data_IF_073249681189
#
_entry.id   IF_073249681189
#
_cell.length_a   1.000
_cell.length_b   1.000
_cell.length_c   1.000
_cell.angle_alpha   90.00
_cell.angle_beta   90.00
_cell.angle_gamma   90.00
#
_symmetry.space_group_name_H-M   'P 1'
#
loop_
_entity.id
_entity.type
_entity.pdbx_description
1 polymer ?
#
# COMPACT_ATOMS: atom_id res chain seq x y z
N UNK A 1 -1.84 5.56 10.43
CA UNK A 1 -1.13 4.81 10.33
C UNK A 1 0.99 5.18 10.88
N UNK A 2 1.16 4.73 11.87
CA UNK A 2 2.50 5.34 12.39
C UNK A 2 3.67 4.53 11.86
N UNK A 3 4.06 5.91 11.79
CA UNK A 3 5.57 6.64 11.10
C UNK A 3 6.59 5.92 11.90
N UNK A 4 6.36 6.02 12.77
CA UNK A 4 7.75 5.30 14.15
C UNK A 4 6.91 5.11 14.85
N UNK A 5 7.97 4.46 16.33
CA UNK A 5 7.18 4.56 17.57
C UNK A 5 6.79 5.37 17.89
N UNK A 6 7.60 6.49 17.83
CA UNK A 6 7.25 7.93 18.47
C UNK A 6 6.48 8.84 17.81
N UNK A 7 6.66 8.64 16.48
CA UNK A 7 5.87 9.62 15.40
C UNK A 7 4.52 8.69 15.22
N UNK A 8 3.75 9.33 15.71
CA UNK A 8 2.41 8.73 15.34
C UNK A 8 1.12 9.70 15.65
N UNK A 9 0.54 10.11 14.73
CA UNK A 9 -1.01 11.08 15.02
C UNK A 9 -1.78 10.35 15.83
N UNK A 10 -2.07 9.41 15.72
CA UNK A 10 -2.99 8.57 17.18
C UNK A 10 -2.64 7.36 17.38
N UNK A 11 -2.85 6.25 18.18
CA UNK A 11 -2.77 4.81 18.59
C UNK A 11 -4.07 5.10 18.88
N UNK A 12 -4.72 3.93 18.47
CA UNK A 12 -5.91 3.47 18.53
C UNK A 12 -5.82 1.92 18.68
N UNK A 13 -6.06 1.14 19.92
CA UNK A 13 -5.81 -0.38 19.94
C UNK A 13 -6.81 -1.26 18.75
N UNK A 14 -7.90 -0.71 18.36
CA UNK A 14 -8.58 -1.40 17.07
C UNK A 14 -8.24 -0.16 15.67
N UNK A 15 -6.90 0.05 15.55
CA UNK A 15 -7.05 1.22 14.54
C UNK A 15 -6.63 0.61 13.40
N UNK A 16 -6.93 -0.99 12.89
CA UNK A 16 -7.18 -1.93 11.81
C UNK A 16 -8.34 -1.51 11.17
N UNK A 17 -9.29 -1.92 12.12
CA UNK A 17 -10.84 -2.02 12.22
C UNK A 17 -11.59 -0.86 11.84
N UNK A 18 -10.52 0.28 12.26
CA UNK A 18 -11.42 1.56 12.10
C UNK A 18 -11.03 2.03 10.90
N UNK A 19 -9.61 1.38 10.10
CA UNK A 19 -9.36 1.94 8.68
C UNK A 19 -9.84 1.24 7.52
N UNK A 20 -10.05 -0.25 8.25
CA UNK A 20 -10.89 -0.58 6.93
C UNK A 20 -12.66 -0.21 6.83
N UNK A 21 -13.11 0.13 8.52
CA UNK A 21 -14.98 0.03 8.38
C UNK A 21 -15.10 1.66 7.55
N UNK A 22 -13.86 2.95 7.76
CA UNK A 22 -13.92 3.74 6.77
C UNK A 22 -13.47 3.92 5.61
N UNK A 23 -12.95 2.96 4.97
CA UNK A 23 -12.60 2.22 3.89
C UNK A 23 -14.44 1.79 3.16
N UNK A 24 -14.59 0.84 3.54
CA UNK A 24 -16.17 0.48 3.59
C UNK A 24 -17.52 1.47 3.09
N UNK A 25 -17.55 2.78 3.94
CA UNK A 25 -17.99 3.93 4.00
C UNK A 25 -17.59 4.62 2.70
N UNK A 26 -16.60 4.59 2.18
CA UNK A 26 -16.03 5.15 0.19
C UNK A 26 -16.92 4.11 -0.48
N UNK A 27 -17.67 3.14 -0.17
CA UNK A 27 -18.06 2.57 -1.69
C UNK A 27 -19.46 3.00 -1.67
N UNK A 28 -20.24 3.96 -0.54
CA UNK A 28 -21.70 4.44 -0.62
C UNK A 28 -21.65 5.57 -1.54
N UNK A 29 -20.28 6.42 -1.43
CA UNK A 29 -19.58 7.76 -2.06
C UNK A 29 -20.21 7.60 -3.44
N UNK A 30 -19.53 6.09 -3.95
CA UNK A 30 -19.52 5.84 -5.44
C UNK A 30 -20.97 5.45 -6.15
N UNK A 31 -22.06 5.00 -5.27
CA UNK A 31 -23.10 4.81 -5.21
C UNK A 31 -23.78 6.06 -5.44
N UNK A 32 -24.08 6.72 -4.74
CA UNK A 32 -24.60 8.20 -4.79
C UNK A 32 -24.45 8.86 -5.91
N UNK A 33 -22.77 8.88 -6.30
CA UNK A 33 -22.66 9.68 -7.03
C UNK A 33 -22.78 8.97 -8.29
N UNK A 34 -23.05 8.27 -8.74
CA UNK A 34 -23.66 7.10 -9.83
C UNK A 34 -24.90 7.57 -9.93
N UNK A 35 -25.76 7.82 -8.89
CA UNK A 35 -27.01 8.46 -8.56
C UNK A 35 -27.57 9.57 -8.43
N UNK A 36 -26.89 10.81 -8.56
CA UNK A 36 -26.92 11.77 -8.36
C UNK A 36 -26.60 12.70 -9.93
N UNK A 37 -25.87 11.60 -10.62
CA UNK A 37 -25.78 11.87 -11.79
C UNK A 37 -27.14 11.78 -13.06
N UNK A 38 -27.81 11.50 -12.55
CA UNK A 38 -29.70 11.25 -13.44
C UNK A 38 -29.21 10.74 -14.71
N UNK A 39 -28.35 9.94 -14.74
CA UNK A 39 -27.77 9.33 -16.08
C UNK A 39 -27.70 7.68 -15.65
N UNK A 40 -28.31 6.75 -17.15
CA UNK A 40 -29.10 5.30 -16.63
C UNK A 40 -27.13 4.60 -16.59
N UNK A 41 -26.13 5.07 -17.47
CA UNK A 41 -24.65 4.86 -17.74
C UNK A 41 -23.88 5.18 -16.41
N UNK A 42 -23.96 6.12 -15.88
CA UNK A 42 -23.51 6.57 -14.62
C UNK A 42 -23.78 5.77 -13.29
N UNK A 43 -25.17 5.52 -13.44
CA UNK A 43 -25.71 4.59 -12.02
C UNK A 43 -25.33 3.21 -12.49
N UNK A 44 -25.54 2.74 -13.59
CA UNK A 44 -24.84 1.43 -14.00
C UNK A 44 -23.25 1.34 -13.71
N UNK A 45 -22.54 2.30 -14.04
CA UNK A 45 -21.17 2.34 -13.63
C UNK A 45 -21.02 2.22 -12.32
N UNK A 46 -21.36 3.19 -11.38
CA UNK A 46 -21.68 3.15 -9.95
C UNK A 46 -22.07 1.94 -9.59
N UNK A 47 -22.64 1.12 -9.87
CA UNK A 47 -22.87 -0.07 -9.45
C UNK A 47 -22.03 -1.18 -9.36
N UNK A 48 -21.95 -1.19 -10.77
CA UNK A 48 -20.56 -2.32 -11.22
C UNK A 48 -19.20 -1.89 -10.37
N UNK A 49 -18.98 -0.49 -9.96
CA UNK A 49 -17.74 -0.35 -8.95
C UNK A 49 -18.23 -0.88 -7.61
N UNK A 50 -19.27 -0.56 -7.07
CA UNK A 50 -19.55 -0.79 -5.83
C UNK A 50 -19.86 -2.56 -5.54
N UNK A 51 -20.09 -3.14 -6.47
CA UNK A 51 -20.26 -5.08 -6.78
C UNK A 51 -18.43 -5.36 -6.68
N UNK A 52 -17.44 -5.21 -7.78
CA UNK A 52 -16.60 -4.85 -7.34
C UNK A 52 -15.78 -4.71 -5.50
N UNK A 53 -15.56 -3.67 -5.42
CA UNK A 53 -15.31 -3.41 -3.81
C UNK A 53 -16.02 -4.24 -3.20
N UNK A 54 -17.36 -4.17 -3.19
CA UNK A 54 -17.64 -5.06 -1.88
C UNK A 54 -17.03 -6.25 -1.90
N UNK A 55 -16.87 -6.89 -3.72
CA UNK A 55 -16.09 -8.45 -4.02
C UNK A 55 -14.94 -8.67 -3.11
N UNK A 56 -14.59 -7.57 -3.44
CA UNK A 56 -12.55 -7.67 -2.95
C UNK A 56 -12.63 -7.27 -1.48
N UNK A 57 -13.07 -6.26 -1.09
CA UNK A 57 -12.97 -6.18 0.39
C UNK A 57 -13.27 -6.99 1.31
N UNK A 58 -14.15 -8.20 0.73
CA UNK A 58 -13.81 -9.35 1.86
C UNK A 58 -13.08 -10.03 1.49
N UNK A 59 -12.27 -10.37 0.33
CA UNK A 59 -10.89 -11.10 0.16
C UNK A 59 -9.72 -10.35 0.80
N UNK A 60 -10.17 -9.29 1.12
CA UNK A 60 -8.75 -8.02 1.49
C UNK A 60 -9.29 -8.24 2.98
N UNK A 61 -10.52 -8.19 3.70
CA UNK A 61 -10.65 -8.27 5.23
C UNK A 61 -9.92 -9.51 5.18
N UNK A 62 -10.04 -10.53 4.75
CA UNK A 62 -9.76 -11.91 5.13
C UNK A 62 -7.98 -12.21 5.13
N UNK A 63 -7.45 -11.52 4.06
CA UNK A 63 -6.11 -11.61 4.39
C UNK A 63 -5.55 -10.42 5.80
N UNK A 64 -5.99 -9.50 5.67
CA UNK A 64 -5.69 -8.75 6.93
C UNK A 64 -5.99 -9.48 8.16
N UNK A 65 -7.10 -10.78 8.00
CA UNK A 65 -7.18 -11.54 9.56
C UNK A 65 -5.93 -12.35 10.03
N UNK A 66 -5.42 -12.72 8.36
CA UNK A 66 -4.79 -13.82 8.69
C UNK A 66 -3.30 -12.72 9.46
N UNK A 67 -2.68 -11.30 8.66
CA UNK A 67 -1.62 -10.90 9.68
C UNK A 67 -2.24 -10.38 11.23
N UNK A 68 -3.59 -10.53 11.60
CA UNK A 68 -3.93 -10.05 13.07
C UNK A 68 -3.53 -11.45 13.79
N UNK A 69 -4.03 -12.23 13.31
CA UNK A 69 -3.84 -13.47 14.28
C UNK A 69 -2.35 -13.91 14.05
N UNK A 70 -1.44 -13.65 13.38
CA UNK A 70 -0.08 -13.40 13.89
C UNK A 70 0.14 -12.15 14.98
N UNK A 71 -0.03 -11.18 14.86
CA UNK A 71 -0.06 -10.34 15.50
C UNK A 71 -0.54 -10.62 17.05
N UNK A 72 -1.43 -10.97 17.72
CA UNK A 72 -2.76 -10.82 18.45
C UNK A 72 -3.33 -9.66 18.67
N UNK A 73 -3.04 -8.94 17.78
CA UNK A 73 -3.83 -7.49 18.26
C UNK A 73 -4.25 -6.55 16.78
N UNK A 74 -4.88 -5.63 17.02
CA UNK A 74 -5.50 -4.82 16.30
C UNK A 74 -5.12 -3.32 15.83
N UNK A 75 -4.24 -3.16 16.94
CA UNK A 75 -3.57 -1.52 16.72
C UNK A 75 -2.23 -1.61 15.87
N UNK A 76 -1.95 -0.60 15.25
CA UNK A 76 -1.11 -1.38 14.10
C UNK A 76 0.60 -0.75 15.06
N UNK A 77 0.65 -0.05 15.30
CA UNK A 77 1.81 -0.33 16.29
C UNK A 77 2.31 -1.35 17.19
N UNK A 78 1.19 -2.40 17.44
CA UNK A 78 1.33 -3.23 18.32
C UNK A 78 1.50 -4.41 16.95
N UNK A 79 1.43 -4.39 16.20
CA UNK A 79 1.72 -5.20 14.84
C UNK A 79 2.87 -5.12 14.32
N UNK A 80 3.62 -3.88 14.39
CA UNK A 80 4.89 -3.64 13.92
C UNK A 80 5.73 -4.26 15.72
N UNK A 81 5.40 -3.80 16.31
CA UNK A 81 6.14 -4.37 17.65
C UNK A 81 6.39 -5.93 17.66
N UNK A 82 4.97 -6.52 17.63
CA UNK A 82 5.04 -7.86 17.14
C UNK A 82 6.01 -8.54 16.27
N UNK A 83 6.35 -8.00 15.17
CA UNK A 83 6.90 -8.36 13.99
C UNK A 83 8.08 -8.15 14.49
N UNK A 84 8.56 -6.98 15.45
CA UNK A 84 9.88 -6.48 16.08
C UNK A 84 10.12 -7.84 17.07
N UNK A 85 9.40 -8.30 17.97
CA UNK A 85 10.04 -9.29 18.89
C UNK A 85 10.19 -10.38 17.98
N UNK A 86 9.57 -11.27 17.11
CA UNK A 86 9.78 -12.14 16.34
C UNK A 86 10.65 -12.08 15.25
N UNK A 87 11.65 -10.85 14.84
CA UNK A 87 12.28 -10.52 14.00
C UNK A 87 12.59 -10.91 13.07
N UNK A 88 11.37 -10.65 12.17
CA UNK A 88 10.72 -11.01 10.42
C UNK A 88 9.50 -10.11 10.39
N UNK A 89 9.70 -9.88 9.27
CA UNK A 89 8.24 -9.55 8.53
C UNK A 89 6.90 -10.95 7.87
N UNK A 90 6.06 -10.54 8.99
CA UNK A 90 4.85 -11.26 8.49
C UNK A 90 4.96 -11.77 7.24
N UNK A 91 4.71 -10.96 6.07
CA UNK A 91 5.03 -11.65 4.90
C UNK A 91 5.88 -12.36 4.76
N UNK A 92 7.27 -12.82 5.61
CA UNK A 92 7.84 -14.09 5.41
C UNK A 92 8.01 -14.88 6.76
N UNK A 93 7.08 -14.87 7.53
CA UNK A 93 6.60 -16.02 8.88
C UNK A 93 5.93 -17.01 8.51
N UNK A 94 5.51 -17.63 9.27
CA UNK A 94 5.35 -19.28 9.09
C UNK A 94 5.74 -20.36 8.17
N UNK A 95 7.05 -20.23 7.83
CA UNK A 95 7.89 -20.81 7.04
C UNK A 95 7.44 -20.21 4.99
N UNK A 96 6.94 -18.84 4.88
CA UNK A 96 6.81 -18.26 4.31
C UNK A 96 5.38 -18.30 3.69
N UNK A 97 4.83 -18.87 4.23
CA UNK A 97 3.02 -18.94 3.99
C UNK A 97 2.14 -18.38 4.49
N UNK A 98 2.74 -16.95 4.45
CA UNK A 98 1.82 -15.71 4.68
C UNK A 98 2.58 -14.87 3.65
N UNK A 99 2.95 -15.12 3.13
CA UNK A 99 3.10 -14.76 1.75
C UNK A 99 1.97 -14.72 0.64
N UNK A 100 0.99 -15.87 0.84
CA UNK A 100 -0.60 -16.02 0.51
C UNK A 100 -1.00 -14.79 0.67
N UNK A 101 -1.28 -14.83 2.23
CA UNK A 101 -2.18 -13.53 1.91
C UNK A 101 -1.55 -12.09 1.47
N UNK A 102 -0.42 -11.84 2.02
CA UNK A 102 0.15 -10.39 1.78
C UNK A 102 -0.05 -10.61 -0.22
N UNK A 103 0.25 -11.63 -0.86
CA UNK A 103 -0.09 -11.37 -2.44
C UNK A 103 -2.18 -11.56 -2.66
N UNK A 104 -2.81 -11.26 -1.80
CA UNK A 104 -4.11 -11.71 -1.93
C UNK A 104 -4.45 -10.17 -1.51
N UNK A 105 -3.77 -9.58 -0.28
CA UNK A 105 -4.43 -8.21 0.20
C UNK A 105 -3.77 -7.14 -1.34
N UNK A 106 -2.50 -7.18 -1.32
CA UNK A 106 -1.83 -6.65 -2.21
C UNK A 106 -2.92 -6.44 -4.07
N UNK A 107 -3.66 -7.54 -4.31
CA UNK A 107 -4.59 -7.86 -5.45
C UNK A 107 -5.99 -7.46 -5.16
N UNK A 108 -6.27 -7.34 -3.99
CA UNK A 108 -7.11 -6.96 -3.55
C UNK A 108 -7.36 -5.23 -3.38
N UNK A 109 -6.21 -5.00 -2.84
CA UNK A 109 -5.67 -3.58 -3.30
C UNK A 109 -5.86 -2.60 -4.10
N UNK A 110 -5.67 -3.18 -5.23
CA UNK A 110 -5.49 -2.64 -6.53
C UNK A 110 -6.61 -2.72 -7.14
N UNK A 111 -7.29 -3.54 -6.59
CA UNK A 111 -9.09 -3.46 -7.67
C UNK A 111 -9.64 -2.83 -6.27
N UNK A 112 -9.54 -2.58 -5.30
CA UNK A 112 -10.07 -1.73 -4.78
C UNK A 112 -9.88 -0.45 -4.73
N UNK A 113 -8.73 0.40 -5.14
CA UNK A 113 -8.25 1.43 -5.86
C UNK A 113 -8.91 1.40 -7.18
N UNK A 114 -9.77 0.95 -7.93
CA UNK A 114 -9.95 0.84 -9.16
C UNK A 114 -8.89 1.15 -10.36
N UNK A 115 -8.15 1.00 -10.19
CA UNK A 115 -6.64 1.13 -10.61
C UNK A 115 -6.66 -0.49 -11.62
N UNK A 116 -6.21 -0.28 -13.03
CA UNK A 116 -5.86 -0.89 -14.31
C UNK A 116 -4.73 -2.29 -13.59
N UNK A 117 -4.72 -2.97 -13.61
CA UNK A 117 -6.14 -4.16 -14.54
C UNK A 117 -7.69 -3.75 -14.12
N UNK A 118 -8.24 -3.42 -13.11
CA UNK A 118 -9.19 -3.62 -12.73
C UNK A 118 -9.91 -2.44 -12.48
N UNK A 119 -9.84 -1.70 -13.49
CA UNK A 119 -10.57 -0.29 -13.81
C UNK A 119 -11.79 -0.31 -14.95
N UNK A 120 -12.42 -1.06 -14.41
CA UNK A 120 -13.47 -1.33 -14.98
C UNK A 120 -15.08 0.08 -14.87
N UNK A 121 -14.86 0.48 -13.79
CA UNK A 121 -16.09 1.67 -13.43
C UNK A 121 -15.90 2.67 -14.65
N UNK A 122 -14.29 3.09 -15.19
CA UNK A 122 -13.71 3.80 -15.88
C UNK A 122 -13.73 3.72 -17.54
N UNK A 123 -14.15 2.26 -17.86
CA UNK A 123 -14.24 1.96 -19.50
C UNK A 123 -14.60 2.79 -20.36
N UNK A 124 -13.87 3.69 -20.50
CA UNK A 124 -14.87 4.12 -21.86
C UNK A 124 -15.32 3.52 -22.76
N UNK A 125 -14.60 2.52 -22.95
CA UNK A 125 -15.52 1.17 -24.48
C UNK A 125 -16.88 0.77 -23.97
N UNK A 126 -17.33 1.28 -22.98
CA UNK A 126 -18.74 0.26 -22.55
C UNK A 126 -19.61 1.31 -22.04
N UNK A 127 -19.10 2.87 -21.03
CA UNK A 127 -19.81 3.09 -20.37
C UNK A 127 -19.64 4.81 -20.71
N UNK A 128 -18.97 5.42 -21.47
CA UNK A 128 -18.17 6.53 -21.98
C UNK A 128 -17.41 6.94 -20.89
N UNK A 129 -17.72 7.25 -19.79
CA UNK A 129 -16.58 7.43 -18.39
C UNK A 129 -17.08 7.01 -17.02
N UNK A 130 -17.73 6.15 -17.02
CA UNK A 130 -18.60 5.23 -16.30
C UNK A 130 -19.47 6.11 -14.78
N UNK A 131 -18.95 6.44 -13.60
CA UNK A 131 -19.53 7.67 -12.43
C UNK A 131 -19.24 8.45 -12.78
N UNK A 132 -18.00 8.96 -13.54
CA UNK A 132 -17.46 10.08 -13.37
C UNK A 132 -18.09 11.19 -14.69
N UNK A 133 -19.23 10.45 -15.92
CA UNK A 133 -18.93 11.21 -16.91
C UNK A 133 -20.09 12.56 -16.58
N UNK A 134 -20.63 12.82 -15.63
CA UNK A 134 -21.88 14.34 -15.39
C UNK A 134 -20.86 15.39 -14.53
N UNK A 135 -19.65 14.71 -14.34
CA UNK A 135 -18.38 15.36 -13.29
C UNK A 135 -17.14 15.80 -13.95
N UNK A 136 -17.27 17.38 -13.75
CA UNK A 136 -16.11 18.10 -14.64
C UNK A 136 -15.34 19.17 -13.68
N UNK A 137 -14.23 19.56 -13.83
CA UNK A 137 -13.59 20.48 -13.30
C UNK A 137 -13.23 20.63 -11.72
N UNK A 138 -13.61 20.43 -10.91
CA UNK A 138 -13.07 20.39 -9.35
C UNK A 138 -13.64 19.85 -8.92
N UNK A 139 -15.11 18.87 -9.36
CA UNK A 139 -15.70 18.02 -8.40
C UNK A 139 -14.55 16.75 -9.26
N UNK A 140 -14.62 16.65 -10.45
CA UNK A 140 -13.72 15.47 -10.86
C UNK A 140 -12.52 15.10 -10.31
N UNK A 141 -11.79 16.55 -10.02
CA UNK A 141 -10.16 16.62 -9.20
C UNK A 141 -10.42 15.46 -7.55
N UNK A 142 -11.54 16.21 -6.77
CA UNK A 142 -12.16 15.43 -5.76
C UNK A 142 -12.28 13.74 -5.68
N UNK A 143 -12.57 13.53 -7.06
CA UNK A 143 -12.80 11.62 -7.31
C UNK A 143 -11.72 11.35 -7.00
N UNK A 144 -10.83 12.15 -8.16
CA UNK A 144 -9.29 11.69 -8.61
C UNK A 144 -8.57 11.80 -6.95
N UNK A 145 -8.68 12.66 -6.67
CA UNK A 145 -8.16 12.97 -5.34
C UNK A 145 -7.93 12.06 -3.98
N UNK A 146 -9.48 11.16 -4.09
CA UNK A 146 -9.96 10.53 -3.24
C UNK A 146 -9.27 9.03 -3.48
N UNK A 147 -9.29 8.77 -5.04
CA UNK A 147 -8.47 7.40 -5.12
C UNK A 147 -6.98 7.40 -5.03
N UNK A 148 -6.29 8.48 -4.91
CA UNK A 148 -4.99 8.37 -4.91
C UNK A 148 -4.43 8.15 -3.35
N UNK A 149 -5.51 9.16 -2.21
CA UNK A 149 -5.59 8.84 -1.09
C UNK A 149 -5.84 7.17 -0.33
N UNK A 150 -6.73 7.19 -1.28
CA UNK A 150 -6.90 5.45 -0.90
C UNK A 150 -5.99 4.34 -1.32
N UNK A 151 -5.57 4.82 -2.25
CA UNK A 151 -3.91 4.07 -3.06
C UNK A 151 -3.30 4.02 -1.88
N UNK A 152 -2.84 5.29 -0.86
CA UNK A 152 -1.65 5.83 -0.34
C UNK A 152 -2.26 4.70 1.07
N UNK A 153 -3.68 4.99 1.30
CA UNK A 153 -4.04 4.13 3.01
C UNK A 153 -3.59 2.98 2.59
N UNK A 154 -3.88 2.14 1.34
CA UNK A 154 -4.12 0.98 1.36
C UNK A 154 -2.46 0.24 1.25
N UNK A 155 -1.76 1.14 0.55
CA UNK A 155 -0.33 0.81 0.88
C UNK A 155 0.21 0.84 1.82
N UNK A 156 -0.39 1.78 2.91
CA UNK A 156 0.53 2.09 4.01
C UNK A 156 -0.19 1.39 5.09
N UNK A 157 -1.29 0.39 5.12
CA UNK A 157 -1.61 -0.49 6.00
C UNK A 157 -0.74 -2.09 5.37
N UNK A 158 -0.68 -2.60 3.89
CA UNK A 158 0.04 -3.43 3.87
C UNK A 158 1.27 -3.33 4.07
N UNK A 159 2.14 -2.14 4.19
CA UNK A 159 3.31 -1.75 3.97
C UNK A 159 3.50 -2.27 6.22
N UNK A 160 2.73 -1.72 6.68
CA UNK A 160 2.73 -2.07 8.19
C UNK A 160 2.36 -3.24 8.85
N UNK A 161 1.56 -4.53 7.71
CA UNK A 161 0.72 -5.08 8.45
C UNK A 161 1.96 -6.56 8.27
N UNK A 162 2.47 -6.51 6.67
CA UNK A 162 2.98 -7.75 5.95
C UNK A 162 4.52 -7.34 6.11
N UNK A 163 5.35 -5.81 5.92
CA UNK A 163 6.63 -5.64 5.44
C UNK A 163 7.24 -4.85 6.83
N UNK A 164 6.63 -5.11 7.84
CA UNK A 164 6.76 -4.50 9.16
C UNK A 164 6.53 -3.17 9.78
N UNK A 165 5.84 -2.44 8.82
CA UNK A 165 6.03 -0.69 8.64
C UNK A 165 7.35 -0.06 9.02
N UNK A 166 7.80 0.58 10.19
CA UNK A 166 8.95 1.54 9.80
C UNK A 166 10.18 0.76 10.16
N UNK A 167 9.86 -0.91 10.25
CA UNK A 167 11.41 -1.28 10.91
C UNK A 167 11.98 -1.82 9.53
N UNK A 168 13.76 -1.82 9.45
CA UNK A 168 14.31 -1.99 8.41
C UNK A 168 14.54 -3.54 8.11
N UNK A 169 14.73 -4.11 6.58
CA UNK A 169 14.63 -5.33 6.76
C UNK A 169 15.79 -6.45 7.29
N UNK A 170 15.03 -7.18 7.69
CA UNK A 170 16.11 -8.58 8.32
C UNK A 170 16.48 -7.34 10.07
N UNK A 171 15.90 -7.60 10.98
CA UNK A 171 15.50 -6.64 11.79
C UNK A 171 16.77 -7.51 13.13
N UNK A 172 16.43 -8.61 13.18
CA UNK A 172 17.26 -9.82 13.77
C UNK A 172 19.19 -9.79 13.70
N UNK A 173 19.28 -9.35 12.84
CA UNK A 173 20.84 -9.31 12.10
C UNK A 173 21.44 -7.62 13.11
N UNK A 174 22.07 -7.56 13.65
CA UNK A 174 22.89 -6.80 14.10
C UNK A 174 23.73 -6.70 13.73
N UNK A 175 24.73 -6.79 12.41
CA UNK A 175 25.81 -6.36 11.97
C UNK A 175 25.14 -5.38 10.77
N UNK A 176 24.00 -6.07 10.65
CA UNK A 176 23.20 -4.93 9.38
C UNK A 176 22.82 -4.11 9.73
N UNK A 177 22.63 -3.99 11.07
CA UNK A 177 21.81 -2.31 11.80
C UNK A 177 22.52 -0.99 10.85
N UNK A 178 23.95 -1.16 11.08
CA UNK A 178 24.58 0.71 10.89
C UNK A 178 24.66 0.21 9.09
N UNK A 179 24.89 -0.60 8.42
CA UNK A 179 24.70 -0.39 7.07
C UNK A 179 23.50 -0.44 6.25
N UNK A 180 22.59 -0.44 7.09
CA UNK A 180 21.21 -0.48 6.66
C UNK A 180 21.07 0.77 7.22
N UNK A 181 20.10 1.39 8.40
CA UNK A 181 20.15 3.04 8.51
C UNK A 181 21.10 3.79 7.88
N UNK A 182 22.10 3.74 7.73
CA UNK A 182 23.22 4.70 7.20
C UNK A 182 23.53 4.80 5.58
N UNK A 183 23.79 3.63 5.38
CA UNK A 183 24.41 3.17 3.98
C UNK A 183 23.26 3.01 3.17
N UNK A 184 21.95 2.57 3.65
CA UNK A 184 21.18 2.65 2.50
C UNK A 184 20.29 4.19 2.31
N UNK A 185 19.55 4.68 2.94
CA UNK A 185 19.11 6.14 2.82
C UNK A 185 20.47 7.18 1.62
N UNK A 186 21.71 6.73 2.72
CA UNK A 186 22.59 7.57 1.82
C UNK A 186 22.77 7.38 0.54
N UNK A 187 22.65 5.61 0.14
CA UNK A 187 22.80 5.51 -1.39
C UNK A 187 21.76 5.81 -1.77
N UNK A 188 20.55 6.09 -1.68
CA UNK A 188 19.14 6.67 -2.25
C UNK A 188 19.56 8.21 -2.19
N UNK A 189 19.61 8.68 -1.69
CA UNK A 189 19.67 10.00 -1.62
C UNK A 189 20.74 10.89 -2.00
N UNK A 190 21.99 10.05 -1.80
CA UNK A 190 22.95 10.38 -2.98
C UNK A 190 23.28 9.71 -4.41
N UNK A 191 22.77 8.79 -4.52
CA UNK A 191 22.34 8.35 -6.02
C UNK A 191 21.20 9.27 -6.39
N UNK A 192 20.53 9.84 -5.70
CA UNK A 192 19.26 10.35 -7.09
C UNK A 192 19.82 11.93 -6.94
N UNK A 193 20.67 12.29 -6.07
CA UNK A 193 20.84 13.55 -6.07
C UNK A 193 21.90 13.64 -7.04
N UNK A 194 23.28 12.88 -6.92
CA UNK A 194 24.37 12.90 -8.44
C UNK A 194 23.39 12.36 -9.65
N UNK A 195 22.69 11.67 -9.63
CA UNK A 195 21.84 11.93 -10.99
C UNK A 195 21.12 13.02 -11.49
N UNK A 196 20.33 13.84 -10.61
CA UNK A 196 20.21 14.73 -10.64
C UNK A 196 20.80 16.19 -10.89
N UNK A 197 21.99 15.96 -10.73
CA UNK A 197 23.38 16.57 -11.19
C UNK A 197 24.04 16.21 -12.44
N UNK A 198 23.76 14.88 -12.59
CA UNK A 198 24.41 14.47 -13.86
C UNK A 198 23.76 14.96 -15.35
N UNK A 199 22.24 14.74 -14.87
CA UNK A 199 20.71 14.91 -15.77
C UNK A 199 21.14 16.66 -15.98
N UNK A 200 21.03 17.05 -15.36
CA UNK A 200 20.93 19.01 -15.25
C UNK A 200 22.16 19.10 -16.01
N UNK A 201 23.24 18.46 -16.79
CA UNK A 201 23.96 18.85 -17.48
C UNK A 201 23.98 18.56 -18.90
N UNK A 202 23.02 17.70 -18.81
CA UNK A 202 22.39 17.10 -20.50
C UNK A 202 21.73 17.77 -20.84
N UNK A 203 20.97 18.88 -20.09
CA UNK A 203 19.59 19.50 -20.12
C UNK A 203 19.87 20.32 -21.48
N UNK A 204 18.74 20.85 -22.72
CA UNK A 204 19.11 21.98 -23.21
C UNK A 204 18.72 23.62 -23.03
N UNK A 205 18.01 23.19 -21.87
CA UNK A 205 16.93 24.52 -21.05
C UNK A 205 17.36 24.45 -19.66
N UNK A 206 17.86 26.12 -20.00
CA UNK A 206 18.79 26.26 -18.82
C UNK A 206 18.22 26.55 -17.60
N UNK A 207 16.40 26.19 -17.27
CA UNK A 207 15.68 26.41 -16.43
C UNK A 207 15.24 25.32 -15.94
N UNK A 208 15.42 24.34 -16.50
CA UNK A 208 15.24 22.86 -16.29
C UNK A 208 16.57 22.47 -15.85
N UNK A 209 17.55 22.90 -16.09
CA UNK A 209 19.09 22.90 -15.52
C UNK A 209 18.77 23.00 -14.20
N UNK A 210 18.85 24.36 -14.29
CA UNK A 210 19.16 25.27 -13.08
C UNK A 210 18.23 24.55 -12.14
N UNK A 211 17.12 24.24 -11.97
CA UNK A 211 16.14 23.27 -11.34
C UNK A 211 16.70 22.11 -11.20
N UNK A 212 16.84 21.20 -11.87
CA UNK A 212 17.49 19.73 -11.49
C UNK A 212 18.96 19.52 -10.76
N UNK A 213 19.51 21.38 -11.06
CA UNK A 213 21.14 20.83 -10.44
C UNK A 213 20.34 21.06 -8.86
N UNK A 214 19.49 22.03 -8.58
CA UNK A 214 19.06 22.15 -7.46
C UNK A 214 18.41 21.44 -6.18
N UNK A 215 17.22 20.82 -7.03
CA UNK A 215 17.00 19.70 -6.45
C UNK A 215 18.52 18.28 -6.24
N UNK A 216 19.22 18.21 -7.03
CA UNK A 216 20.60 17.67 -6.72
C UNK A 216 21.20 17.65 -5.39
N UNK A 217 21.26 19.18 -5.33
CA UNK A 217 21.97 19.71 -3.96
C UNK A 217 20.92 19.54 -2.52
N UNK A 218 19.93 19.84 -2.62
CA UNK A 218 19.01 19.33 -1.68
C UNK A 218 18.91 18.24 -1.53
N UNK A 219 18.83 16.91 -2.43
CA UNK A 219 18.69 15.33 -1.95
C UNK A 219 20.59 14.95 -1.66
N UNK A 220 21.69 15.82 -2.37
CA UNK A 220 22.68 15.68 -1.90
C UNK A 220 22.84 15.85 0.27
N UNK A 221 22.17 17.54 0.46
CA UNK A 221 21.92 17.66 1.23
C UNK A 221 21.78 16.94 2.59
N UNK A 222 20.32 16.40 2.07
CA UNK A 222 19.34 15.39 3.06
C UNK A 222 20.49 13.70 2.84
N UNK A 223 21.17 13.68 2.53
CA UNK A 223 22.12 12.73 2.30
C UNK A 223 23.05 12.71 3.67
N UNK A 224 23.37 13.82 3.35
CA UNK A 224 24.74 14.18 4.68
C UNK A 224 24.18 14.81 5.85
N UNK A 225 22.74 14.66 5.76
CA UNK A 225 21.89 14.99 6.79
C UNK A 225 21.46 13.16 7.54
N UNK A 226 21.74 12.64 6.97
CA UNK A 226 21.30 11.16 7.17
C UNK A 226 22.42 10.59 8.56
N UNK A 227 23.49 11.32 7.65
CA UNK A 227 24.88 10.56 8.59
C UNK A 227 25.63 11.72 9.80
N UNK A 228 24.53 12.07 10.53
CA UNK A 228 24.58 12.59 11.96
C UNK A 228 23.48 12.28 12.29
N UNK A 229 24.19 11.27 13.64
CA UNK A 229 23.21 10.10 14.41
C UNK A 229 22.01 10.76 15.44
N UNK A 230 22.36 12.07 15.71
CA UNK A 230 20.90 12.72 16.00
C UNK A 230 19.83 13.23 15.10
N UNK A 231 20.41 12.83 13.66
CA UNK A 231 19.36 13.32 12.81
C UNK A 231 18.74 11.50 12.48
N UNK A 232 19.71 10.79 12.02
CA UNK A 232 19.27 9.29 11.77
C UNK A 232 17.96 8.65 13.09
N UNK A 233 18.93 8.75 14.13
CA UNK A 233 17.58 8.14 14.97
C UNK A 233 16.25 7.99 14.70
N UNK A 234 15.81 9.37 14.80
CA UNK A 234 14.40 9.46 14.28
C UNK A 234 14.02 9.16 13.26
N UNK A 235 14.92 9.96 11.92
CA UNK A 235 14.42 9.73 10.79
C UNK A 235 14.69 8.48 10.22
N UNK A 236 15.67 7.19 10.21
CA UNK A 236 15.31 6.04 9.59
C UNK A 236 14.36 5.14 9.59
N UNK A 237 13.46 5.12 10.72
CA UNK A 237 12.01 4.65 10.93
C UNK A 237 11.07 5.11 9.59
N UNK A 238 11.27 6.28 9.65
CA UNK A 238 10.39 7.01 8.81
C UNK A 238 10.70 6.62 7.47
N UNK A 239 12.42 6.75 7.07
CA UNK A 239 13.09 6.15 5.86
C UNK A 239 12.37 5.23 5.44
N UNK A 240 12.27 4.31 6.50
CA UNK A 240 12.40 2.74 5.92
C UNK A 240 10.64 2.28 5.49
N UNK A 241 9.81 3.22 6.45
CA UNK A 241 8.64 3.32 6.24
C UNK A 241 8.04 4.22 4.83
N UNK A 242 8.58 5.23 4.74
CA UNK A 242 8.27 5.57 3.10
C UNK A 242 8.85 5.08 2.03
N UNK A 243 10.01 4.13 2.15
CA UNK A 243 10.84 3.57 1.09
C UNK A 243 9.99 2.13 0.59
N UNK A 244 9.85 1.86 1.69
CA UNK A 244 8.42 0.33 1.16
C UNK A 244 7.23 0.98 0.82
N UNK A 245 6.87 1.87 1.25
CA UNK A 245 5.52 2.32 0.47
C UNK A 245 5.79 3.37 -1.04
N UNK A 246 7.05 3.39 -1.17
CA UNK A 246 7.18 4.21 -2.73
C UNK A 246 7.03 3.17 -3.28
N UNK A 247 7.61 1.56 -2.91
CA UNK A 247 7.89 0.57 -3.77
C UNK A 247 6.57 -0.13 -4.03
N UNK A 248 5.76 -0.42 -2.90
CA UNK A 248 4.19 -0.19 -3.29
C UNK A 248 3.84 0.33 -4.44
N UNK A 249 3.72 1.93 -4.47
CA UNK A 249 2.72 2.92 -5.24
C UNK A 249 3.71 2.60 -6.52
N UNK A 250 4.77 2.43 -6.57
CA UNK A 250 5.66 2.06 -7.92
C UNK A 250 5.48 0.67 -8.44
N UNK A 251 4.60 -0.85 -7.55
CA UNK A 251 3.96 -1.60 -7.93
C UNK A 251 2.59 -1.12 -8.70
N UNK A 252 1.84 -0.25 -8.03
CA UNK A 252 0.21 0.04 -8.58
C UNK A 252 0.92 0.63 -10.20
N UNK A 253 1.79 1.56 -10.33
CA UNK A 253 2.25 2.16 -11.64
C UNK A 253 2.50 1.32 -12.47
N UNK A 254 3.41 0.45 -12.10
CA UNK A 254 3.68 -0.47 -12.41
C UNK A 254 3.00 -1.57 -13.64
N UNK A 255 2.35 -1.82 -12.74
CA UNK A 255 1.38 -3.02 -13.14
C UNK A 255 -0.42 -1.99 -13.93
N UNK A 256 -0.05 -0.98 -13.87
CA UNK A 256 -1.69 -0.27 -14.44
C UNK A 256 -1.07 -0.09 -15.65
N UNK A 257 0.57 -0.05 -16.57
CA UNK A 257 1.20 0.14 -17.64
C UNK A 257 1.43 -1.47 -18.50
N UNK A 258 1.38 -2.64 -17.54
CA UNK A 258 1.89 -4.01 -18.16
C UNK A 258 0.78 -4.63 -18.23
N UNK A 259 -0.37 -4.60 -17.43
CA UNK A 259 -1.52 -5.70 -17.61
C UNK A 259 -2.50 -5.17 -18.09
N UNK A 260 -3.26 -5.72 -19.58
CA UNK A 260 -4.53 -5.58 -19.85
C UNK A 260 -5.85 -5.18 -19.35
N UNK A 261 -6.93 -4.86 -19.73
CA UNK A 261 -7.75 -4.57 -18.72
C UNK A 261 -8.53 -5.98 -18.14
N UNK A 262 -9.19 -6.27 -17.30
CA UNK A 262 -10.16 -7.84 -17.57
C UNK A 262 -11.51 -7.35 -17.59
N UNK A 263 -12.80 -8.01 -18.00
CA UNK A 263 -13.44 -8.25 -17.82
C UNK A 263 -14.41 -8.55 -17.20
N UNK A 264 -15.29 -7.55 -16.70
CA UNK A 264 -16.49 -8.20 -15.33
C UNK A 264 -16.36 -9.54 -15.04
N UNK A 265 -16.88 -10.17 -15.66
CA UNK A 265 -17.31 -11.65 -15.62
C UNK A 265 -15.70 -12.28 -14.83
N UNK A 266 -14.63 -12.18 -15.43
CA UNK A 266 -13.30 -12.48 -15.33
C UNK A 266 -12.84 -12.31 -14.09
N UNK A 267 -13.00 -10.77 -13.48
CA UNK A 267 -12.96 -9.91 -12.17
C UNK A 267 -14.09 -11.00 -11.10
N UNK A 268 -15.06 -10.90 -11.26
CA UNK A 268 -15.98 -11.52 -10.31
C UNK A 268 -15.52 -12.83 -9.96
N UNK A 269 -15.19 -13.92 -11.60
CA UNK A 269 -14.85 -15.28 -10.89
C UNK A 269 -13.58 -15.26 -10.17
N UNK A 270 -12.48 -14.08 -10.48
CA UNK A 270 -11.19 -14.05 -9.85
C UNK A 270 -11.46 -13.86 -7.88
N UNK A 271 -12.45 -12.67 -7.69
CA UNK A 271 -12.69 -12.65 -6.51
C UNK A 271 -13.26 -13.96 -6.23
N UNK A 272 -14.34 -14.19 -6.42
CA UNK A 272 -15.23 -15.22 -5.64
C UNK A 272 -14.72 -16.76 -5.74
N UNK A 273 -14.37 -17.02 -6.84
CA UNK A 273 -14.07 -18.51 -6.79
C UNK A 273 -12.12 -18.90 -6.73
N UNK A 274 -11.28 -17.75 -6.62
CA UNK A 274 -9.87 -17.64 -6.63
C UNK A 274 -9.95 -17.09 -5.17
N UNK A 275 -9.84 -15.83 -5.03
CA UNK A 275 -9.51 -15.31 -3.82
C UNK A 275 -10.31 -15.45 -2.54
N UNK A 276 -11.03 -15.55 -2.41
CA UNK A 276 -12.14 -16.06 -1.36
C UNK A 276 -11.31 -17.03 -0.88
N UNK A 277 -11.75 -18.34 -0.87
CA UNK A 277 -11.40 -19.47 -1.18
C UNK A 277 -9.82 -19.98 -1.00
N UNK A 278 -8.98 -19.23 -1.17
CA UNK A 278 -7.36 -19.20 -0.94
C UNK A 278 -7.41 -17.97 0.11
N UNK A 279 -7.67 -16.84 0.26
CA UNK A 279 -7.61 -16.41 1.31
C UNK A 279 -8.14 -17.47 2.80
N UNK A 280 -9.39 -18.08 2.49
CA UNK A 280 -9.72 -18.67 3.54
C UNK A 280 -9.16 -19.89 4.29
N UNK A 281 -8.55 -20.61 3.25
CA UNK A 281 -7.54 -21.67 3.57
C UNK A 281 -6.41 -21.47 4.09
N UNK A 282 -5.70 -20.14 3.31
CA UNK A 282 -4.33 -19.20 4.01
C UNK A 282 -4.92 -19.09 5.49
N UNK A 283 -5.77 -18.66 5.84
CA UNK A 283 -6.22 -18.67 7.60
C UNK A 283 -5.78 -19.78 7.75
N UNK A 284 -6.81 -20.88 7.62
CA UNK A 284 -6.62 -22.39 8.32
C UNK A 284 -5.54 -22.83 8.24
N UNK A 285 -4.63 -22.31 7.58
CA UNK A 285 -3.26 -23.17 7.42
C UNK A 285 -2.17 -22.24 8.26
N UNK A 286 -2.47 -21.17 8.16
CA UNK A 286 -1.65 -20.50 9.49
C UNK A 286 -2.05 -20.25 10.88
N UNK A 287 -3.58 -20.62 11.15
CA UNK A 287 -4.08 -20.77 12.22
C UNK A 287 -3.50 -22.54 12.73
N UNK A 288 -3.01 -23.21 12.08
CA UNK A 288 -2.90 -24.59 12.51
C UNK A 288 -0.83 -24.49 12.37
N UNK A 289 -0.52 -23.66 11.66
CA UNK A 289 0.98 -23.43 11.57
C UNK A 289 1.40 -22.87 12.96
N UNK A 290 0.13 -21.82 13.40
CA UNK A 290 0.65 -20.70 14.23
C UNK A 290 0.52 -21.55 15.46
N UNK A 291 -0.95 -22.58 16.11
CA UNK A 291 -0.61 -23.53 17.12
C UNK A 291 0.06 -24.42 17.08
N UNK A 292 0.41 -25.26 16.15
CA UNK A 292 1.92 -26.38 15.81
C UNK A 292 2.68 -25.74 16.78
N UNK A 293 3.44 -24.56 16.41
CA UNK A 293 4.69 -23.66 16.85
C UNK A 293 4.66 -23.74 18.63
N UNK A 294 3.72 -23.23 18.98
CA UNK A 294 3.12 -22.66 20.24
C UNK A 294 3.38 -24.07 21.14
N UNK A 295 3.04 -25.59 20.39
CA UNK A 295 2.51 -26.36 21.15
C UNK A 295 4.17 -26.91 20.93
N UNK A 296 4.84 -27.13 20.18
CA UNK A 296 6.37 -27.32 19.83
C UNK A 296 7.70 -26.58 20.72
N UNK A 297 7.02 -25.02 21.38
CA UNK A 297 8.07 -24.59 21.88
C UNK A 297 7.84 -24.34 23.79
N UNK A 298 6.75 -25.22 24.26
CA UNK A 298 7.06 -26.23 25.18
C UNK A 298 7.37 -27.52 25.40
#
# INVERSE_FOLDING_TARGET
VPFSDTIKVADVNVGLLVISAMSAVGILGLILGGWASNSHYSLLGGLRSAAQLVSYEVALGLALMSGVMCAGTLSLTGIVRAQQAQGVWFAFDNYGLMLIPTLIYFISSVAETNRAPFDLPEAESELVAGYHTEYSGFRWGIYMLSEYINMFAVGSVLVTLFWGGWLRPFPNVSWLAVPMNYGVPLLVFAGTGLGCLFLSRRQPIQGYAIGMAGLGIVFLGVAALFMVPAVNTPSAPVFWWAFKLFIVLYLFIWLRGTFPRYRYDQLMNIGWKVMIPTALGAILVNAIVGMARQTAGH
#
